data_IF_394384750564
#
_entry.id   IF_394384750564
#
_cell.length_a   1.000
_cell.length_b   1.000
_cell.length_c   1.000
_cell.angle_alpha   90.00
_cell.angle_beta   90.00
_cell.angle_gamma   90.00
#
_symmetry.space_group_name_H-M   'P 1'
#
loop_
_entity.id
_entity.type
_entity.pdbx_description
1 polymer ?
#
# COMPACT_ATOMS: atom_id res chain seq x y z
N UNK A 1 2.40 -15.09 -19.27
CA UNK A 1 3.19 -15.95 -19.85
C UNK A 1 4.43 -16.81 -18.59
N UNK A 2 4.26 -17.52 -17.98
CA UNK A 2 4.84 -18.37 -17.05
C UNK A 2 6.22 -19.01 -17.95
N UNK A 3 7.64 -19.13 -17.04
CA UNK A 3 8.68 -19.99 -17.45
C UNK A 3 8.24 -21.28 -17.90
N UNK A 4 8.49 -22.27 -18.70
CA UNK A 4 8.56 -23.98 -19.26
C UNK A 4 9.04 -24.20 -16.98
N UNK A 5 8.46 -25.39 -16.91
CA UNK A 5 8.34 -25.76 -15.33
C UNK A 5 9.86 -26.39 -15.28
N UNK A 6 10.45 -27.03 -16.05
CA UNK A 6 11.52 -27.74 -16.19
C UNK A 6 13.05 -26.83 -16.07
N UNK A 7 12.53 -25.40 -16.13
CA UNK A 7 13.53 -24.53 -16.19
C UNK A 7 13.15 -23.27 -14.75
N UNK A 8 12.63 -23.23 -13.34
CA UNK A 8 12.20 -23.04 -12.31
C UNK A 8 11.54 -21.68 -12.83
N UNK A 9 11.27 -21.00 -11.60
CA UNK A 9 10.87 -19.51 -11.33
C UNK A 9 12.36 -18.95 -11.68
N UNK A 10 12.36 -18.06 -11.99
CA UNK A 10 13.51 -16.72 -12.67
C UNK A 10 13.71 -15.88 -11.25
N UNK A 11 15.08 -15.94 -10.56
CA UNK A 11 15.41 -15.09 -9.67
C UNK A 11 16.54 -14.31 -9.73
N UNK A 12 16.43 -12.74 -9.90
CA UNK A 12 18.13 -11.92 -9.83
C UNK A 12 18.92 -12.70 -8.59
N UNK A 13 20.44 -12.41 -9.09
CA UNK A 13 20.87 -13.21 -8.28
C UNK A 13 21.49 -12.03 -7.08
N UNK A 14 21.26 -10.97 -7.20
CA UNK A 14 21.80 -9.65 -6.94
C UNK A 14 20.43 -9.25 -5.85
N UNK A 15 19.19 -9.79 -6.29
CA UNK A 15 17.66 -9.65 -5.35
C UNK A 15 18.17 -10.80 -4.35
N UNK A 16 18.28 -11.54 -4.65
CA UNK A 16 18.61 -13.11 -4.03
C UNK A 16 19.66 -12.35 -2.51
N UNK A 17 20.83 -11.89 -3.09
CA UNK A 17 21.55 -12.08 -1.66
C UNK A 17 21.37 -10.69 -1.27
N UNK A 18 20.64 -10.02 -1.54
CA UNK A 18 20.41 -8.59 -0.88
C UNK A 18 18.88 -9.15 0.09
N UNK A 19 17.99 -9.86 -0.56
CA UNK A 19 16.88 -10.74 0.62
C UNK A 19 17.69 -11.50 1.50
N UNK A 20 18.47 -12.49 1.25
CA UNK A 20 19.24 -13.22 2.09
C UNK A 20 19.73 -12.31 3.26
N UNK A 21 20.57 -11.15 3.09
CA UNK A 21 21.14 -10.27 4.07
C UNK A 21 19.98 -9.60 4.63
N UNK A 22 19.05 -9.39 4.48
CA UNK A 22 17.89 -8.61 4.93
C UNK A 22 17.58 -10.01 6.20
N UNK A 23 17.28 -10.78 5.81
CA UNK A 23 16.87 -12.08 6.04
C UNK A 23 17.59 -12.11 7.49
N UNK A 24 18.80 -12.69 7.86
CA UNK A 24 19.67 -12.70 8.63
C UNK A 24 19.83 -11.35 9.15
N UNK A 25 20.08 -10.01 9.50
CA UNK A 25 19.94 -9.22 9.96
C UNK A 25 18.25 -8.42 10.51
N UNK A 26 17.14 -9.46 10.10
CA UNK A 26 15.88 -8.85 10.33
C UNK A 26 15.59 -7.49 10.02
N UNK A 27 16.19 -6.86 9.20
CA UNK A 27 16.11 -5.61 8.40
C UNK A 27 14.91 -5.51 7.88
N UNK A 28 13.78 -4.53 7.98
CA UNK A 28 12.79 -4.16 7.50
C UNK A 28 12.42 -2.74 6.56
N UNK A 29 13.32 -2.58 6.48
CA UNK A 29 13.85 -1.15 4.76
C UNK A 29 13.88 -2.01 3.81
N UNK A 30 12.90 -0.97 3.34
CA UNK A 30 12.67 -1.38 1.92
C UNK A 30 13.89 -1.58 0.77
N UNK A 31 14.02 -2.88 0.22
CA UNK A 31 14.85 -3.12 -0.71
C UNK A 31 14.69 -2.60 -1.83
N UNK A 32 15.52 -1.63 -2.73
CA UNK A 32 15.27 -1.59 -4.01
C UNK A 32 15.36 -1.99 -4.71
N UNK A 33 14.68 -2.33 -5.91
CA UNK A 33 15.03 -3.38 -6.81
C UNK A 33 14.78 -3.34 -8.07
N UNK A 34 15.71 -2.99 -9.20
CA UNK A 34 15.18 -3.19 -10.96
C UNK A 34 14.44 -4.39 -11.56
N UNK A 35 14.75 -5.60 -10.46
CA UNK A 35 14.64 -6.73 -11.27
C UNK A 35 13.06 -7.34 -11.34
N UNK A 36 12.07 -6.57 -11.49
CA UNK A 36 10.85 -6.46 -12.30
C UNK A 36 10.71 -8.07 -12.76
N UNK A 37 11.35 -8.61 -13.46
CA UNK A 37 11.19 -9.87 -13.84
C UNK A 37 11.02 -11.47 -12.88
N UNK A 38 11.96 -10.94 -11.82
CA UNK A 38 11.80 -11.80 -10.40
C UNK A 38 10.93 -12.35 -10.07
N UNK A 39 10.56 -13.44 -9.95
CA UNK A 39 9.32 -14.22 -9.26
C UNK A 39 9.72 -13.98 -7.66
N UNK A 40 8.04 -13.77 -7.42
CA UNK A 40 8.71 -13.88 -5.91
C UNK A 40 8.47 -15.24 -5.27
N UNK A 41 9.20 -15.65 -4.47
CA UNK A 41 9.35 -16.83 -3.73
C UNK A 41 9.28 -16.67 -2.55
N UNK A 42 8.68 -17.61 -1.61
CA UNK A 42 7.97 -17.69 -0.52
C UNK A 42 9.40 -17.12 1.28
N UNK A 43 10.55 -17.32 0.58
CA UNK A 43 11.32 -16.51 1.19
C UNK A 43 10.95 -15.19 1.50
N UNK A 44 10.09 -14.49 0.12
CA UNK A 44 10.15 -13.04 0.48
C UNK A 44 8.87 -12.44 1.10
N UNK A 45 8.19 -13.32 1.42
CA UNK A 45 7.10 -12.70 2.22
C UNK A 45 7.25 -11.81 3.50
N UNK A 46 6.91 -11.06 4.03
CA UNK A 46 6.96 -10.05 5.13
C UNK A 46 7.80 -8.87 4.78
N UNK A 47 8.78 -8.81 3.65
CA UNK A 47 9.31 -7.73 2.78
C UNK A 47 8.78 -6.84 2.22
N UNK A 48 9.45 -5.27 2.72
CA UNK A 48 9.15 -4.58 1.59
C UNK A 48 9.73 -4.11 0.59
N UNK A 49 9.75 -4.07 -0.75
CA UNK A 49 10.03 -4.39 -1.79
C UNK A 49 9.91 -2.77 -2.60
N UNK A 50 10.99 -1.71 -2.64
CA UNK A 50 11.18 -0.61 -3.69
C UNK A 50 11.04 -0.96 -5.26
N UNK A 51 9.75 -1.21 -6.05
CA UNK A 51 10.34 -1.96 -7.48
C UNK A 51 10.02 -1.00 -8.21
N UNK A 52 10.85 -1.00 -9.27
CA UNK A 52 11.24 0.30 -10.24
C UNK A 52 9.89 0.19 -11.03
N UNK A 53 9.20 1.66 -11.31
CA UNK A 53 8.41 1.60 -12.55
C UNK A 53 8.53 2.10 -13.74
N UNK A 54 10.15 2.97 -13.70
CA UNK A 54 10.97 3.53 -14.60
C UNK A 54 10.66 4.75 -14.48
N UNK A 55 10.04 5.48 -13.35
CA UNK A 55 10.21 6.82 -12.94
C UNK A 55 10.71 6.76 -11.33
N UNK A 56 9.54 6.08 -10.55
CA UNK A 56 9.87 6.10 -9.33
C UNK A 56 10.20 4.93 -8.85
N UNK A 57 9.82 4.55 -7.47
CA UNK A 57 10.28 3.41 -6.80
C UNK A 57 8.77 3.22 -5.95
N UNK A 58 7.64 1.84 -6.30
CA UNK A 58 6.52 1.52 -5.63
C UNK A 58 7.15 0.73 -4.61
N UNK A 59 6.79 1.17 -3.58
CA UNK A 59 6.74 0.00 -2.09
C UNK A 59 5.43 -0.64 -2.43
N UNK A 60 6.25 -2.13 -2.61
CA UNK A 60 4.89 -3.36 -2.38
C UNK A 60 5.33 -4.30 -0.93
N UNK A 61 4.71 -3.95 -0.38
CA UNK A 61 4.74 -5.22 1.26
C UNK A 61 4.01 -6.67 0.25
N UNK A 62 5.02 -8.00 0.53
CA UNK A 62 4.77 -9.00 -0.35
C UNK A 62 4.24 -10.02 0.70
N UNK A 63 2.66 -10.05 0.37
CA UNK A 63 1.71 -11.40 1.16
C UNK A 63 2.14 -12.78 0.45
N UNK A 64 1.44 -13.68 1.14
CA UNK A 64 1.68 -14.92 0.68
C UNK A 64 0.77 -15.59 -0.70
N UNK A 65 0.11 -14.81 -0.93
CA UNK A 65 -1.15 -14.31 -2.12
C UNK A 65 -0.30 -14.05 -3.29
N UNK A 66 1.54 -13.25 -3.29
CA UNK A 66 1.63 -13.04 -4.12
C UNK A 66 3.10 -13.93 -4.69
N UNK A 67 2.96 -15.02 -3.40
CA UNK A 67 4.15 -15.65 -4.34
C UNK A 67 3.75 -16.56 -5.36
N UNK A 68 4.81 -16.97 -6.61
CA UNK A 68 4.47 -17.15 -7.52
C UNK A 68 4.12 -15.98 -8.77
N UNK A 69 3.60 -14.95 -8.25
CA UNK A 69 3.51 -13.67 -9.57
C UNK A 69 5.30 -13.30 -9.50
N UNK A 70 5.28 -12.20 -10.35
CA UNK A 70 6.41 -11.71 -10.60
C UNK A 70 6.41 -10.45 -10.28
N UNK A 71 7.43 -9.34 -9.16
CA UNK A 71 7.41 -8.38 -8.48
C UNK A 71 6.70 -7.34 -9.91
N UNK A 72 7.19 -6.88 -11.10
CA UNK A 72 7.30 -6.19 -12.06
C UNK A 72 5.11 -6.21 -11.84
N UNK A 73 4.22 -6.88 -11.59
CA UNK A 73 3.00 -7.08 -11.64
C UNK A 73 2.35 -5.93 -10.56
N UNK A 74 2.78 -5.74 -9.53
CA UNK A 74 2.94 -5.17 -8.69
C UNK A 74 3.08 -3.52 -8.71
N UNK A 75 4.10 -3.13 -9.80
CA UNK A 75 3.98 -1.88 -10.07
C UNK A 75 3.87 -1.11 -11.39
N UNK A 76 2.53 -0.74 -11.91
CA UNK A 76 2.40 0.00 -12.38
C UNK A 76 3.30 1.18 -13.33
N UNK A 77 3.25 1.06 -14.79
CA UNK A 77 4.37 1.43 -15.58
C UNK A 77 3.82 2.87 -16.35
N UNK A 78 2.23 2.24 -16.24
CA UNK A 78 2.00 3.54 -17.11
C UNK A 78 0.53 3.97 -16.68
N UNK A 79 0.50 5.47 -16.46
CA UNK A 79 -0.63 6.03 -15.71
C UNK A 79 -1.43 5.53 -17.10
N UNK A 80 -2.52 5.21 -15.82
CA UNK A 80 -4.28 5.12 -16.73
C UNK A 80 -4.46 6.56 -17.23
N UNK A 81 -4.49 6.88 -18.39
CA UNK A 81 -5.59 8.15 -18.65
C UNK A 81 -6.91 8.05 -19.45
N UNK A 82 -8.14 7.87 -18.65
CA UNK A 82 -9.08 7.58 -19.14
C UNK A 82 -9.81 8.79 -19.93
N UNK A 83 -10.49 8.41 -21.26
CA UNK A 83 -11.39 9.49 -21.89
C UNK A 83 -12.63 9.50 -21.54
N UNK A 84 -12.72 9.73 -19.86
CA UNK A 84 -14.21 9.87 -19.60
C UNK A 84 -14.36 10.95 -19.46
N UNK A 85 -15.76 11.47 -20.54
CA UNK A 85 -16.98 12.66 -20.39
C UNK A 85 -17.49 12.40 -18.95
N UNK A 86 -18.45 13.96 -19.25
CA UNK A 86 -19.04 14.02 -18.03
C UNK A 86 -19.69 13.42 -17.05
N UNK A 87 -19.80 12.27 -17.28
CA UNK A 87 -20.83 11.25 -16.57
C UNK A 87 -19.41 10.83 -15.65
N UNK A 88 -18.40 10.39 -16.28
CA UNK A 88 -17.48 10.02 -14.97
C UNK A 88 -17.07 10.83 -14.16
N UNK A 89 -16.94 12.26 -14.29
CA UNK A 89 -16.22 13.32 -12.94
C UNK A 89 -17.84 13.04 -11.53
N UNK A 90 -18.49 12.84 -11.97
CA UNK A 90 -19.96 12.45 -11.06
C UNK A 90 -19.72 11.38 -10.45
N UNK A 91 -19.33 10.25 -11.21
CA UNK A 91 -19.08 8.95 -10.70
C UNK A 91 -18.12 8.91 -9.24
N UNK A 92 -16.67 9.68 -10.21
CA UNK A 92 -15.75 10.48 -8.82
C UNK A 92 -15.94 10.92 -7.80
N UNK A 93 -16.69 11.78 -8.16
CA UNK A 93 -17.51 13.11 -7.04
C UNK A 93 -18.06 12.18 -5.93
N UNK A 94 -18.99 11.30 -6.31
CA UNK A 94 -20.16 10.73 -5.51
C UNK A 94 -18.84 9.44 -4.56
N UNK A 95 -17.56 8.72 -5.35
CA UNK A 95 -17.06 8.12 -4.40
C UNK A 95 -15.76 9.24 -3.35
N UNK A 96 -15.79 9.66 -3.64
CA UNK A 96 -14.87 10.98 -3.07
C UNK A 96 -15.75 11.23 -1.76
N UNK A 97 -16.86 11.24 -1.96
CA UNK A 97 -17.85 11.73 -0.77
C UNK A 97 -18.25 10.42 0.27
N UNK A 98 -18.23 9.79 -0.47
CA UNK A 98 -18.55 8.56 0.28
C UNK A 98 -16.97 8.01 1.03
N UNK A 99 -16.11 8.71 0.69
CA UNK A 99 -14.70 7.78 1.54
C UNK A 99 -14.53 8.75 2.68
N UNK A 100 -15.50 10.83 2.88
CA UNK A 100 -15.33 11.15 3.68
C UNK A 100 -15.78 10.66 5.04
N UNK A 101 -17.01 10.15 4.29
CA UNK A 101 -18.06 9.81 5.58
C UNK A 101 -17.17 8.88 6.61
N UNK A 102 -16.25 7.54 5.87
CA UNK A 102 -15.34 7.15 6.70
C UNK A 102 -14.47 7.15 7.76
N UNK A 103 -14.05 8.54 7.29
CA UNK A 103 -13.23 9.32 8.40
C UNK A 103 -13.42 9.85 9.47
N UNK A 104 -14.85 9.93 9.38
CA UNK A 104 -15.62 10.55 10.73
C UNK A 104 -15.83 9.66 11.72
N UNK A 105 -15.37 8.72 11.36
CA UNK A 105 -16.08 7.33 12.37
C UNK A 105 -14.93 6.96 12.96
N UNK A 106 -13.94 7.45 13.07
CA UNK A 106 -12.64 6.75 13.13
C UNK A 106 -11.82 7.68 14.11
N UNK A 107 -12.25 8.88 14.24
CA UNK A 107 -12.12 9.79 15.41
C UNK A 107 -12.96 10.63 16.00
N UNK A 108 -12.98 9.90 17.33
CA UNK A 108 -13.45 10.15 18.64
C UNK A 108 -12.48 10.33 19.54
N UNK A 109 -11.61 11.72 19.75
CA UNK A 109 -10.80 11.02 20.96
C UNK A 109 -11.19 11.93 22.29
N UNK A 110 -10.84 10.59 23.35
CA UNK A 110 -11.26 10.50 24.59
C UNK A 110 -11.23 12.38 25.26
N UNK A 111 -11.98 12.86 25.82
CA UNK A 111 -11.66 13.58 26.94
C UNK A 111 -12.77 14.74 27.23
N UNK A 112 -12.73 14.47 28.73
CA UNK A 112 -13.60 15.68 28.95
C UNK A 112 -15.01 14.98 30.15
N UNK A 113 -14.53 14.24 30.73
CA UNK A 113 -15.72 13.89 32.26
C UNK A 113 -15.21 15.09 33.30
N UNK A 114 -15.92 15.82 34.10
CA UNK A 114 -16.17 16.11 35.11
C UNK A 114 -17.26 17.31 35.27
N UNK A 115 -18.23 16.78 35.64
CA UNK A 115 -19.63 17.12 36.33
C UNK A 115 -20.43 19.09 36.35
N UNK A 116 -21.37 19.02 36.20
CA UNK A 116 -21.91 19.91 36.09
C UNK A 116 -23.11 20.54 37.82
N UNK A 117 -22.28 21.20 38.41
CA UNK A 117 -23.28 21.77 39.41
C UNK A 117 -23.68 23.20 39.77
N UNK A 118 -24.87 23.81 39.41
CA UNK A 118 -24.98 25.44 40.11
C UNK A 118 -24.90 26.21 39.68
N UNK A 119 -25.22 27.32 39.36
CA UNK A 119 -26.85 27.71 40.03
C UNK A 119 -27.87 29.13 38.68
N UNK A 120 -28.91 28.87 38.74
CA UNK A 120 -29.31 30.69 38.31
C UNK A 120 -29.98 31.77 39.02
N UNK A 121 -30.22 32.38 38.18
CA UNK A 121 -30.85 33.39 37.95
C UNK A 121 -30.44 34.93 38.20
N UNK A 122 -31.51 36.11 37.65
CA UNK A 122 -31.01 37.71 37.81
C UNK A 122 -30.58 38.36 36.57
N UNK A 123 -31.52 38.69 35.55
CA UNK A 123 -32.79 39.92 35.75
C UNK A 123 -32.09 40.85 36.02
N UNK A 124 -31.98 42.49 34.74
CA UNK A 124 -32.39 43.42 34.88
C UNK A 124 -30.81 43.96 35.82
N UNK A 125 -30.22 45.03 35.75
CA UNK A 125 -30.96 46.59 34.62
C UNK A 125 -29.58 47.34 34.09
#
# INVERSE_FOLDING_TARGET
>A
MSRSLKKGPYLDEKLMKKVARAKATRDRASIKTWARASTITPDMVGMRFGVHNGRQFIEVLVDENMVGHRLGEFSLTRRFTRHGGKIQKAIEQEAATKSAAGVAAAAAPAAGAAKPTGKPAGKTK
#
